data_IF_607907701300
#
_entry.id   IF_607907701300
#
_cell.length_a   1.000
_cell.length_b   1.000
_cell.length_c   1.000
_cell.angle_alpha   90.00
_cell.angle_beta   90.00
_cell.angle_gamma   90.00
#
_symmetry.space_group_name_H-M   'P 1'
#
loop_
_entity.id
_entity.type
_entity.pdbx_description
1 polymer ?
#
# COMPACT_ATOMS: atom_id res chain seq x y z
N UNK A 1 -5.85 2.43 23.19
CA UNK A 1 -4.15 2.63 22.86
C UNK A 1 -4.42 3.01 21.26
N UNK A 2 -2.79 3.26 21.36
CA UNK A 2 -2.77 3.79 19.94
C UNK A 2 -2.60 3.02 18.71
N UNK A 3 -2.02 1.95 18.68
CA UNK A 3 -2.43 0.79 17.74
C UNK A 3 -3.81 0.83 17.41
N UNK A 4 -4.63 0.60 18.38
CA UNK A 4 -6.15 0.80 17.66
C UNK A 4 -6.89 2.13 17.62
N UNK A 5 -6.36 2.87 17.42
CA UNK A 5 -6.56 4.41 16.76
C UNK A 5 -5.82 4.49 15.70
N UNK A 6 -4.56 3.54 15.64
CA UNK A 6 -4.07 3.85 14.35
C UNK A 6 -5.14 2.62 13.18
N UNK A 7 -5.46 1.89 14.01
CA UNK A 7 -6.53 0.93 12.95
C UNK A 7 -7.76 1.74 12.82
N UNK A 8 -8.44 2.24 13.77
CA UNK A 8 -9.83 2.99 13.39
C UNK A 8 -9.61 4.10 12.66
N UNK A 9 -8.29 4.66 12.41
CA UNK A 9 -8.30 6.12 11.87
C UNK A 9 -8.10 5.74 10.41
N UNK A 10 -7.55 4.64 9.80
CA UNK A 10 -7.33 4.40 8.34
C UNK A 10 -8.02 4.95 7.69
N UNK A 11 -7.67 5.31 6.04
CA UNK A 11 -8.03 5.93 5.14
C UNK A 11 -8.57 5.03 4.24
N UNK A 12 -8.18 3.88 4.11
CA UNK A 12 -8.80 2.92 3.66
C UNK A 12 -8.77 1.76 4.15
N UNK A 13 -9.90 0.60 4.18
CA UNK A 13 -9.46 -0.66 4.80
C UNK A 13 -10.58 -1.60 3.70
N UNK A 14 -9.60 -2.85 3.16
CA UNK A 14 -10.27 -3.61 2.39
C UNK A 14 -10.34 -5.14 3.07
N UNK A 15 -10.89 -5.84 3.32
CA UNK A 15 -10.88 -7.31 3.78
C UNK A 15 -11.31 -8.41 2.62
N UNK A 16 -10.87 -9.43 2.60
CA UNK A 16 -11.57 -10.72 1.81
C UNK A 16 -10.87 -11.82 3.06
N UNK A 17 -11.60 -12.85 2.40
CA UNK A 17 -10.92 -13.96 3.70
C UNK A 17 -9.70 -14.64 3.04
N UNK A 18 -9.12 -13.97 2.75
CA UNK A 18 -7.37 -14.65 2.37
C UNK A 18 -7.00 -13.35 2.96
N UNK A 19 -7.66 -11.88 2.96
CA UNK A 19 -6.43 -10.90 3.02
C UNK A 19 -6.59 -9.49 3.94
N UNK A 20 -6.36 -9.27 4.87
CA UNK A 20 -6.82 -8.02 5.37
C UNK A 20 -5.80 -6.49 5.00
N UNK A 21 -6.16 -5.28 4.38
CA UNK A 21 -5.21 -4.68 3.86
C UNK A 21 -5.81 -3.36 4.53
N UNK A 22 -4.66 -2.82 4.86
CA UNK A 22 -5.70 -1.15 5.54
C UNK A 22 -4.32 -0.14 5.05
N UNK A 23 -4.87 0.94 4.86
CA UNK A 23 -3.88 2.37 4.17
C UNK A 23 -3.73 3.57 4.87
N UNK A 24 -3.35 4.47 5.22
CA UNK A 24 -3.13 4.98 5.80
C UNK A 24 -2.33 6.81 5.38
N UNK A 25 -3.00 8.19 4.42
CA UNK A 25 -2.02 8.83 3.98
C UNK A 25 -1.23 9.47 5.59
N UNK A 26 0.09 9.69 5.01
CA UNK A 26 0.59 9.64 6.76
C UNK A 26 0.85 11.34 6.00
N UNK A 27 1.47 12.05 7.20
CA UNK A 27 2.22 13.67 6.87
C UNK A 27 2.80 13.96 6.58
N UNK A 28 2.83 14.83 5.25
CA UNK A 28 4.16 14.86 4.23
C UNK A 28 5.27 15.19 5.18
N UNK A 29 5.70 15.51 6.08
CA UNK A 29 6.56 15.52 6.78
C UNK A 29 7.11 14.60 7.43
N UNK A 30 6.53 13.46 6.85
CA UNK A 30 7.32 11.71 7.66
C UNK A 30 8.00 12.04 6.33
N UNK A 31 8.15 11.90 5.20
CA UNK A 31 8.81 11.34 3.62
C UNK A 31 9.99 12.01 4.05
N UNK A 32 11.53 11.20 3.53
CA UNK A 32 12.36 12.06 3.02
C UNK A 32 12.86 12.98 2.61
N UNK A 33 11.82 12.41 1.08
CA UNK A 33 11.65 13.48 -0.03
C UNK A 33 10.66 14.14 0.33
N UNK A 34 11.08 15.73 0.11
CA UNK A 34 9.75 16.85 0.14
C UNK A 34 8.84 16.74 -0.84
N UNK A 35 9.25 16.51 -2.00
CA UNK A 35 7.98 16.24 -3.14
C UNK A 35 6.94 14.84 -2.98
N UNK A 36 7.58 13.78 -2.23
CA UNK A 36 7.16 12.43 -2.62
C UNK A 36 5.90 12.62 -1.05
N UNK A 37 5.06 11.27 -1.31
CA UNK A 37 3.27 11.72 -0.39
C UNK A 37 4.00 10.25 0.51
N UNK A 38 3.79 10.27 1.22
CA UNK A 38 4.12 9.06 2.42
C UNK A 38 2.73 8.38 2.74
N UNK A 39 2.72 7.01 2.43
CA UNK A 39 1.86 6.37 2.32
C UNK A 39 2.04 4.70 2.83
N UNK A 40 1.11 4.92 4.35
CA UNK A 40 1.40 3.27 5.04
C UNK A 40 0.49 2.33 4.20
N UNK A 41 0.82 1.01 4.29
CA UNK A 41 -0.03 -0.24 4.11
C UNK A 41 0.02 -0.99 4.84
N UNK A 42 -0.59 -1.49 5.55
CA UNK A 42 -0.56 -2.33 6.55
C UNK A 42 -1.50 -4.06 5.44
N UNK A 43 -0.68 -4.67 5.69
CA UNK A 43 -1.11 -6.31 5.32
C UNK A 43 -1.29 -7.07 6.34
N UNK A 44 -2.13 -7.96 6.22
CA UNK A 44 -2.26 -9.08 7.25
C UNK A 44 -3.02 -10.46 6.38
N UNK A 45 -1.96 -11.49 6.33
CA UNK A 45 -2.82 -12.55 5.56
C UNK A 45 -3.04 -13.76 6.74
N UNK A 46 -4.83 -13.74 5.95
CA UNK A 46 -5.71 -14.59 6.99
C UNK A 46 -5.82 -15.81 6.67
N UNK A 47 -5.31 -15.99 5.32
CA UNK A 47 -5.76 -17.44 4.75
C UNK A 47 -4.48 -17.84 3.57
N UNK A 48 -3.80 -19.03 3.26
CA UNK A 48 -3.12 -19.39 2.25
C UNK A 48 -2.16 -18.71 2.44
N UNK A 49 -1.07 -18.61 1.66
CA UNK A 49 0.72 -18.72 1.74
C UNK A 49 0.89 -17.93 0.12
N UNK A 50 1.17 -16.71 0.00
CA UNK A 50 1.92 -15.90 -1.05
C UNK A 50 3.37 -15.55 -1.56
N UNK A 51 3.28 -16.25 -2.27
CA UNK A 51 4.56 -16.16 -3.14
C UNK A 51 4.77 -15.06 -4.23
N UNK A 52 5.91 -14.21 -4.36
CA UNK A 52 6.07 -13.83 -5.01
C UNK A 52 5.14 -12.21 -5.15
N UNK A 53 4.50 -12.21 -3.64
CA UNK A 53 4.03 -11.05 -3.59
C UNK A 53 4.60 -9.84 -3.70
N UNK A 54 3.19 -8.72 -4.37
CA UNK A 54 3.36 -6.88 -4.70
C UNK A 54 2.58 -6.62 -4.24
N UNK A 55 3.23 -5.57 -3.60
CA UNK A 55 1.64 -3.79 -3.74
C UNK A 55 2.53 -2.99 -4.98
N UNK A 56 1.20 -3.36 -5.57
CA UNK A 56 1.14 -2.03 -6.91
C UNK A 56 0.52 -0.82 -6.04
N UNK A 57 0.87 0.54 -7.02
CA UNK A 57 0.32 1.68 -6.31
C UNK A 57 0.03 2.33 -8.18
N UNK A 58 -1.34 2.08 -8.55
CA UNK A 58 -1.80 2.62 -9.76
C UNK A 58 -1.99 3.81 -9.77
N UNK A 59 -1.92 4.59 -10.74
CA UNK A 59 -2.36 5.79 -11.04
C UNK A 59 -3.26 6.20 -11.76
N UNK A 60 -4.04 7.45 -11.74
CA UNK A 60 -5.35 7.09 -12.97
C UNK A 60 -4.07 7.57 -14.71
N UNK A 61 -5.58 7.07 -15.00
CA UNK A 61 -5.20 6.70 -16.51
C UNK A 61 -4.22 8.03 -17.41
N UNK A 62 -3.22 7.80 -17.85
CA UNK A 62 -2.40 8.83 -18.12
C UNK A 62 -0.94 9.44 -17.17
N UNK A 63 -1.55 9.04 -15.77
CA UNK A 63 -0.58 9.76 -14.63
C UNK A 63 0.16 8.20 -14.10
N UNK A 64 0.92 8.59 -13.41
CA UNK A 64 1.90 7.37 -12.73
C UNK A 64 3.13 7.91 -11.53
N UNK A 65 2.78 6.67 -10.91
CA UNK A 65 3.52 7.17 -9.16
C UNK A 65 4.74 5.98 -9.64
N UNK A 66 5.96 7.05 -8.89
CA UNK A 66 6.82 6.34 -9.02
C UNK A 66 7.65 6.26 -7.28
N UNK A 67 8.03 4.82 -6.97
CA UNK A 67 8.43 5.15 -5.52
C UNK A 67 9.87 5.58 -5.86
N UNK A 68 9.88 6.10 -4.59
CA UNK A 68 11.39 6.62 -4.27
C UNK A 68 11.97 5.92 -2.92
N UNK A 69 11.47 5.52 -1.85
CA UNK A 69 12.27 5.73 -1.01
C UNK A 69 10.52 3.94 0.06
N UNK A 70 11.51 3.10 0.67
CA UNK A 70 10.21 2.17 1.02
C UNK A 70 10.35 1.84 2.60
N UNK A 71 10.11 1.69 3.90
CA UNK A 71 10.02 1.63 4.51
C UNK A 71 9.47 0.08 5.30
N UNK A 72 9.92 -1.11 5.89
CA UNK A 72 11.07 -1.34 5.39
C UNK A 72 11.61 -1.43 3.85
N UNK A 73 12.75 -1.59 3.87
CA UNK A 73 14.05 -2.35 2.75
C UNK A 73 13.64 -3.07 1.80
N UNK A 74 12.04 -3.03 1.37
CA UNK A 74 11.59 -4.07 0.59
C UNK A 74 12.41 -3.37 -1.24
N UNK A 75 12.72 -4.64 -1.94
CA UNK A 75 12.53 -4.35 -3.35
C UNK A 75 11.76 -3.71 -3.90
N UNK A 76 11.93 -2.54 -4.76
CA UNK A 76 10.87 -2.06 -4.92
C UNK A 76 10.95 -1.46 -6.56
N UNK A 77 9.74 -1.45 -7.52
CA UNK A 77 10.27 -0.60 -9.04
C UNK A 77 9.46 0.00 -9.51
N UNK A 78 9.75 1.54 -9.85
CA UNK A 78 8.46 1.88 -10.56
C UNK A 78 7.37 1.96 -9.46
N UNK A 79 5.89 1.44 -9.83
CA UNK A 79 5.13 1.68 -9.29
C UNK A 79 4.54 0.52 -8.10
N UNK A 80 5.87 -0.37 -7.63
CA UNK A 80 5.63 -1.94 -7.18
C UNK A 80 6.62 -1.72 -6.30
N UNK A 81 6.00 -2.79 -5.23
CA UNK A 81 7.32 -2.74 -3.79
C UNK A 81 7.31 -4.63 -3.79
N UNK A 82 7.61 -5.40 -3.76
CA UNK A 82 7.97 -6.29 -4.10
C UNK A 82 8.10 -7.18 -2.66
N UNK A 83 7.31 -7.95 -1.79
CA UNK A 83 7.18 -8.14 -0.75
C UNK A 83 8.04 -10.21 -0.57
N UNK A 84 8.14 -10.71 -1.46
CA UNK A 84 8.07 -11.99 -1.76
C UNK A 84 7.30 -13.06 -0.89
N UNK A 85 7.64 -14.11 -0.02
CA UNK A 85 6.86 -14.19 0.45
C UNK A 85 6.32 -14.01 1.73
N UNK A 86 4.66 -14.39 1.78
CA UNK A 86 3.69 -13.35 3.43
C UNK A 86 2.68 -14.99 3.32
N UNK A 87 3.42 -15.18 4.79
CA UNK A 87 2.45 -16.47 5.33
C UNK A 87 1.77 -15.95 5.91
N UNK A 88 -0.07 -17.55 6.32
CA UNK A 88 -0.77 -16.88 6.90
C UNK A 88 0.09 -16.52 8.07
N UNK A 89 -0.98 -15.69 8.64
CA UNK A 89 -0.75 -15.09 10.71
C UNK A 89 0.32 -13.98 10.01
N UNK A 90 0.85 -13.67 9.26
CA UNK A 90 1.89 -12.77 8.79
C UNK A 90 1.45 -11.18 8.59
N UNK A 91 1.79 -10.01 9.16
CA UNK A 91 1.19 -8.89 9.51
C UNK A 91 2.65 -8.01 9.16
N UNK A 92 2.69 -7.26 8.13
CA UNK A 92 3.32 -6.89 7.37
C UNK A 92 3.08 -4.73 7.42
N UNK A 93 3.65 -4.09 7.77
CA UNK A 93 3.38 -3.00 7.59
C UNK A 93 4.39 -1.97 6.57
N UNK A 94 4.15 -1.21 5.22
CA UNK A 94 5.18 -0.71 4.97
C UNK A 94 4.67 0.59 4.42
N UNK A 95 5.54 1.75 4.78
CA UNK A 95 5.51 2.94 4.14
C UNK A 95 6.63 2.99 2.86
N UNK A 96 5.74 4.01 2.12
CA UNK A 96 6.41 3.98 0.72
C UNK A 96 6.07 5.55 0.66
N UNK A 97 7.30 5.58 0.07
CA UNK A 97 7.39 7.33 -0.32
C UNK A 97 6.50 7.53 -2.21
N UNK A 98 5.99 7.68 -2.54
CA UNK A 98 5.25 7.72 -4.08
C UNK A 98 5.67 9.59 -4.13
N UNK A 99 6.06 9.41 -5.53
CA UNK A 99 6.47 11.11 -6.19
C UNK A 99 5.79 10.70 -7.64
N UNK A 100 5.19 11.54 -8.33
CA UNK A 100 4.58 11.80 -9.92
C UNK A 100 3.74 12.54 -9.93
N UNK A 101 3.04 13.73 -9.19
CA UNK A 101 2.03 14.41 -8.62
C UNK A 101 0.89 13.86 -9.66
N UNK A 102 0.36 12.60 -8.97
CA UNK A 102 -0.92 12.30 -9.64
C UNK A 102 -1.76 12.31 -8.45
N UNK A 103 -3.49 11.99 -8.63
CA UNK A 103 -4.12 13.13 -7.61
C UNK A 103 -4.79 11.47 -6.85
N UNK A 104 -4.31 10.14 -7.50
CA UNK A 104 -5.13 9.46 -6.54
C UNK A 104 -4.00 7.93 -6.73
N UNK A 105 -4.88 6.92 -5.90
CA UNK A 105 -4.11 6.06 -6.12
C UNK A 105 -4.72 4.74 -6.13
N UNK A 106 -4.65 3.75 -7.01
CA UNK A 106 -5.50 2.39 -6.18
C UNK A 106 -4.08 1.65 -6.27
N UNK A 107 -4.75 0.82 -4.81
CA UNK A 107 -3.62 -0.13 -4.42
C UNK A 107 -4.08 -1.87 -4.24
N UNK A 108 -3.45 -2.39 -4.72
CA UNK A 108 -3.69 -3.86 -5.25
C UNK A 108 -1.96 -5.04 -4.28
N UNK A 109 -2.42 -6.02 -4.15
CA UNK A 109 -1.61 -6.84 -3.60
C UNK A 109 -1.82 -8.00 -4.59
N UNK A 110 -0.53 -8.58 -4.96
CA UNK A 110 -0.79 -9.50 -6.08
C UNK A 110 0.18 -10.00 -5.57
N UNK A 111 -0.01 -11.51 -6.64
CA UNK A 111 1.01 -12.77 -6.75
C UNK A 111 0.81 -13.56 -6.52
N UNK A 112 1.11 -15.11 -6.21
CA UNK A 112 0.41 -16.38 -5.95
C UNK A 112 0.50 -16.74 -4.70
N UNK A 113 -1.06 -17.07 -4.91
CA UNK A 113 -1.25 -17.72 -3.32
C UNK A 113 -1.59 -19.14 -3.55
N UNK A 114 -0.87 -20.18 -2.67
CA UNK A 114 -0.92 -21.48 -2.85
C UNK A 114 -0.48 -21.83 -4.41
N UNK A 115 0.16 -21.17 -4.93
CA UNK A 115 1.02 -21.74 -6.04
C UNK A 115 -0.59 -21.00 -7.24
N UNK A 116 -1.57 -20.54 -6.93
CA UNK A 116 -2.34 -20.09 -7.83
C UNK A 116 -2.37 -18.57 -8.11
N UNK A 117 -2.24 -18.01 -8.83
CA UNK A 117 -2.41 -16.52 -9.50
C UNK A 117 -3.38 -15.71 -8.81
N UNK A 118 -3.11 -14.86 -7.62
CA UNK A 118 -4.10 -13.85 -7.07
C UNK A 118 -3.70 -12.47 -7.24
N UNK A 119 -5.19 -11.25 -6.38
CA UNK A 119 -4.60 -10.25 -6.72
C UNK A 119 -6.35 -9.89 -5.56
N UNK A 120 -5.59 -8.65 -4.42
CA UNK A 120 -6.80 -7.97 -3.89
C UNK A 120 -6.79 -6.90 -4.13
N UNK A 121 -7.26 -6.17 -4.71
CA UNK A 121 -7.48 -5.22 -4.92
C UNK A 121 -8.65 -4.13 -4.36
N UNK A 122 -8.16 -3.11 -3.44
CA UNK A 122 -9.14 -2.38 -2.90
C UNK A 122 -9.73 -1.61 -3.91
N UNK A 123 -11.58 -1.71 -3.62
CA UNK A 123 -12.41 -0.92 -4.99
C UNK A 123 -12.12 0.10 -4.75
N UNK A 124 -12.38 0.87 -3.58
CA UNK A 124 -11.97 2.66 -3.29
C UNK A 124 -10.76 3.11 -3.33
N UNK A 125 -10.67 4.01 -4.72
CA UNK A 125 -9.08 4.57 -4.75
C UNK A 125 -8.67 5.57 -3.57
N UNK A 126 -7.90 6.18 -3.23
CA UNK A 126 -7.47 6.97 -2.43
C UNK A 126 -6.94 8.05 -3.10
N UNK A 127 -7.51 9.36 -3.30
CA UNK A 127 -7.13 10.71 -3.31
C UNK A 127 -6.31 11.28 -2.33
N UNK A 128 -5.53 12.34 -3.28
CA UNK A 128 -4.77 13.02 -2.38
C UNK A 128 -5.59 14.35 -2.56
N UNK A 129 -6.05 15.41 -2.16
CA UNK A 129 -6.67 16.55 -1.94
C UNK A 129 -5.72 17.31 -1.80
N UNK A 130 -4.96 17.70 -2.07
CA UNK A 130 -3.83 19.26 -2.25
C UNK A 130 -4.60 20.38 -1.87
N UNK A 131 -5.88 20.22 -2.19
CA UNK A 131 -6.79 21.59 -1.89
C UNK A 131 -7.21 21.97 -0.46
N UNK A 132 -7.33 20.92 -0.02
CA UNK A 132 -7.81 21.13 1.88
C UNK A 132 -7.38 21.54 2.30
N UNK A 133 -5.64 21.63 2.01
CA UNK A 133 -5.53 22.64 2.98
C UNK A 133 -5.72 23.92 2.96
N UNK A 134 -5.39 24.45 2.60
CA UNK A 134 -6.11 25.73 2.33
C UNK A 134 -7.34 26.57 2.66
#
# INVERSE_FOLDING_TARGET
DDANKAWGDTDLEYRTENVAIAVWKLDSRMAKDSDAIPVMVGVHILQGNWDLAALRFDAPVGQAWEIVQVEPRFLHRGEEVFLDTMAVGNKTFIMAELVGGATSVDIELNGRMDGEPSAARIPTTLTFNTHEEE
#
